data_IF_267976274100
#
_entry.id   IF_267976274100
#
_cell.length_a   1.000
_cell.length_b   1.000
_cell.length_c   1.000
_cell.angle_alpha   90.00
_cell.angle_beta   90.00
_cell.angle_gamma   90.00
#
_symmetry.space_group_name_H-M   'P 1'
#
loop_
_entity.id
_entity.type
_entity.pdbx_description
1 polymer ?
#
# COMPACT_ATOMS: atom_id res chain seq x y z
N UNK A 1 -27.86 -32.76 -40.48
CA UNK A 1 -28.60 -33.10 -39.90
C UNK A 1 -27.80 -34.64 -40.06
N UNK A 2 -28.11 -35.34 -39.01
CA UNK A 2 -27.72 -36.77 -38.42
C UNK A 2 -26.52 -36.73 -37.37
N UNK A 3 -26.97 -36.76 -36.29
CA UNK A 3 -25.95 -37.48 -35.46
C UNK A 3 -26.63 -38.88 -35.21
N UNK A 4 -25.77 -39.94 -34.67
CA UNK A 4 -24.42 -40.45 -34.17
C UNK A 4 -23.78 -41.66 -34.48
N UNK A 5 -22.29 -42.15 -34.13
CA UNK A 5 -22.52 -43.11 -33.35
C UNK A 5 -21.02 -43.35 -32.40
N UNK A 6 -21.30 -43.45 -30.94
CA UNK A 6 -20.65 -43.40 -29.65
C UNK A 6 -19.93 -45.41 -30.23
N UNK A 7 -18.69 -45.14 -29.37
CA UNK A 7 -18.42 -46.79 -28.73
C UNK A 7 -18.01 -46.34 -27.45
N UNK A 8 -18.62 -47.02 -26.89
CA UNK A 8 -18.23 -47.49 -25.09
C UNK A 8 -17.32 -48.58 -25.26
N UNK A 9 -16.22 -47.97 -23.98
CA UNK A 9 -15.48 -48.84 -23.44
C UNK A 9 -15.79 -49.02 -21.27
N UNK A 10 -16.83 -49.71 -20.98
CA UNK A 10 -17.16 -49.80 -19.60
C UNK A 10 -15.76 -50.76 -19.01
N UNK A 11 -15.48 -50.20 -17.92
CA UNK A 11 -14.40 -50.81 -16.98
C UNK A 11 -15.42 -51.00 -15.43
N UNK A 12 -15.45 -52.04 -15.00
CA UNK A 12 -16.22 -52.26 -13.44
C UNK A 12 -15.62 -51.53 -12.67
N UNK A 13 -16.46 -50.68 -11.42
CA UNK A 13 -16.46 -51.38 -10.31
C UNK A 13 -16.49 -52.51 -9.35
N UNK A 14 -15.69 -51.79 -7.92
CA UNK A 14 -15.71 -52.63 -6.94
C UNK A 14 -15.88 -51.38 -6.12
N UNK A 15 -17.06 -51.46 -5.62
CA UNK A 15 -17.53 -50.82 -4.12
C UNK A 15 -17.04 -51.23 -2.80
N UNK A 16 -16.78 -50.75 -1.58
CA UNK A 16 -16.58 -51.04 -0.35
C UNK A 16 -16.60 -49.82 0.36
N UNK A 17 -17.77 -49.22 0.70
CA UNK A 17 -18.35 -48.51 1.94
C UNK A 17 -17.89 -48.77 3.57
N UNK A 18 -17.75 -47.92 4.38
CA UNK A 18 -17.50 -46.46 5.24
C UNK A 18 -16.47 -46.64 6.10
N UNK A 19 -15.64 -45.37 6.33
CA UNK A 19 -15.08 -44.96 7.58
C UNK A 19 -15.11 -43.76 7.47
N UNK A 20 -15.79 -43.50 8.27
CA UNK A 20 -16.12 -42.09 9.27
C UNK A 20 -14.81 -42.05 9.66
N UNK A 21 -13.71 -41.12 9.42
CA UNK A 21 -12.65 -40.15 9.98
C UNK A 21 -12.82 -39.08 10.21
N UNK A 22 -13.26 -38.48 11.16
CA UNK A 22 -13.17 -37.08 10.93
C UNK A 22 -11.97 -36.61 11.69
N UNK A 23 -11.02 -36.41 10.88
CA UNK A 23 -9.09 -35.27 10.77
C UNK A 23 -9.82 -33.75 10.39
N UNK A 24 -10.31 -32.97 11.01
CA UNK A 24 -10.07 -31.69 11.57
C UNK A 24 -8.82 -32.04 12.03
N UNK A 25 -7.89 -31.18 11.48
CA UNK A 25 -7.16 -29.99 11.94
C UNK A 25 -5.83 -29.66 10.87
N UNK A 26 -5.86 -28.47 10.68
CA UNK A 26 -4.72 -27.49 10.59
C UNK A 26 -3.79 -27.74 9.65
N UNK A 27 -4.69 -27.04 8.15
CA UNK A 27 -3.72 -26.75 7.11
C UNK A 27 -3.37 -25.51 7.87
N UNK A 28 -1.99 -25.45 8.04
CA UNK A 28 -1.20 -23.75 8.98
C UNK A 28 -1.44 -23.26 7.79
N UNK A 29 -2.20 -22.27 7.76
CA UNK A 29 -1.81 -20.74 6.92
C UNK A 29 -0.38 -20.53 7.87
N UNK A 30 0.68 -20.49 7.25
CA UNK A 30 1.35 -19.63 7.09
C UNK A 30 1.20 -18.22 7.31
N UNK A 31 0.11 -17.73 8.05
CA UNK A 31 -0.22 -16.44 8.31
C UNK A 31 1.86 -16.05 8.63
N UNK A 32 2.08 -15.29 7.88
CA UNK A 32 3.61 -15.07 7.56
C UNK A 32 2.55 -13.47 8.13
N UNK A 33 2.23 -13.31 9.72
CA UNK A 33 1.62 -11.94 10.13
C UNK A 33 2.68 -10.91 9.75
N UNK A 34 2.65 -10.34 8.96
CA UNK A 34 3.03 -8.48 8.47
C UNK A 34 2.78 -7.83 9.82
N UNK A 35 2.76 -8.05 11.30
CA UNK A 35 3.30 -6.97 12.12
C UNK A 35 4.30 -6.73 11.85
N UNK A 36 4.18 -5.23 11.84
CA UNK A 36 5.11 -4.07 11.00
C UNK A 36 7.08 -4.22 11.58
N UNK A 37 7.36 -5.19 10.24
CA UNK A 37 8.49 -5.04 10.58
C UNK A 37 9.21 -4.33 10.46
N UNK A 38 10.20 -4.38 12.29
CA UNK A 38 11.26 -3.83 12.38
C UNK A 38 12.73 -3.96 11.25
N UNK A 39 12.56 -4.56 10.15
CA UNK A 39 13.31 -4.62 9.32
C UNK A 39 13.03 -3.43 8.09
N UNK A 40 14.52 -2.41 8.27
CA UNK A 40 14.75 -1.23 7.87
C UNK A 40 14.27 -1.61 6.20
N UNK A 41 13.59 -1.39 5.47
CA UNK A 41 13.64 -1.31 3.77
C UNK A 41 14.82 -1.41 3.15
N UNK A 42 15.23 -2.17 2.23
CA UNK A 42 16.13 -2.70 1.34
C UNK A 42 15.40 -2.21 0.36
N UNK A 43 16.43 -1.93 -0.82
CA UNK A 43 15.93 -1.86 -2.49
C UNK A 43 15.25 -3.47 -2.71
N UNK A 44 16.12 -4.62 -1.93
CA UNK A 44 15.35 -5.77 -2.32
C UNK A 44 14.10 -5.92 -2.06
N UNK A 45 13.87 -5.58 -0.58
CA UNK A 45 12.80 -5.66 0.34
C UNK A 45 11.26 -4.80 -0.40
N UNK A 46 11.68 -3.77 -0.95
CA UNK A 46 10.84 -2.75 -1.71
C UNK A 46 10.28 -2.76 -2.75
N UNK A 47 11.32 -3.59 -3.91
CA UNK A 47 11.28 -4.19 -5.02
C UNK A 47 10.29 -5.29 -5.00
N UNK A 48 11.00 -6.35 -4.03
CA UNK A 48 10.11 -7.59 -4.48
C UNK A 48 8.98 -7.05 -3.43
N UNK A 49 8.61 -6.72 -2.44
CA UNK A 49 7.41 -6.54 -1.27
C UNK A 49 6.19 -5.09 -1.78
N UNK A 50 7.15 -4.50 -2.20
CA UNK A 50 6.30 -3.35 -2.69
C UNK A 50 5.39 -3.32 -4.06
N UNK A 51 6.51 -3.63 -5.38
CA UNK A 51 5.75 -4.05 -6.78
C UNK A 51 4.55 -4.81 -6.80
N UNK A 52 4.97 -6.04 -5.99
CA UNK A 52 3.84 -6.79 -5.50
C UNK A 52 2.47 -6.67 -4.77
N UNK A 53 2.61 -5.68 -4.12
CA UNK A 53 1.80 -5.29 -3.10
C UNK A 53 1.32 -4.08 -4.49
N UNK A 54 1.67 -3.34 -4.99
CA UNK A 54 1.54 -2.35 -5.84
C UNK A 54 0.45 -2.70 -7.32
N UNK A 55 0.65 -4.22 -7.74
CA UNK A 55 0.42 -4.65 -8.79
C UNK A 55 -0.85 -5.18 -8.30
N UNK A 56 -0.84 -5.82 -7.41
CA UNK A 56 -1.79 -6.80 -6.70
C UNK A 56 -3.25 -5.67 -6.12
N UNK A 57 -3.07 -4.68 -5.83
CA UNK A 57 -4.02 -3.56 -5.19
C UNK A 57 -4.32 -2.47 -6.52
N UNK A 58 -3.47 -2.15 -7.40
CA UNK A 58 -3.88 -1.51 -9.02
C UNK A 58 -4.38 -2.16 -9.27
N UNK A 59 -4.11 -3.39 -9.91
CA UNK A 59 -5.29 -4.05 -10.75
C UNK A 59 -6.54 -4.73 -10.03
N UNK A 60 -6.33 -4.34 -8.22
CA UNK A 60 -7.69 -5.27 -7.77
C UNK A 60 -9.30 -3.86 -8.37
N UNK A 61 -10.45 -4.72 -8.49
CA UNK A 61 -11.67 -4.19 -8.17
C UNK A 61 -12.13 -3.11 -7.13
N UNK A 62 -12.64 -2.38 -7.40
CA UNK A 62 -13.87 -1.55 -6.25
C UNK A 62 -14.59 -2.31 -5.61
N UNK A 63 -14.19 -2.28 -4.48
CA UNK A 63 -14.94 -3.40 -3.69
C UNK A 63 -16.94 -2.40 -3.81
N UNK A 64 -17.51 -3.54 -3.43
CA UNK A 64 -19.04 -3.07 -3.79
C UNK A 64 -19.49 -2.96 -2.37
N UNK A 65 -20.11 -1.26 -2.58
CA UNK A 65 -20.81 -0.42 -0.88
C UNK A 65 -21.40 -1.40 0.11
N UNK A 66 -22.04 -2.52 -0.61
CA UNK A 66 -22.37 -3.61 0.50
C UNK A 66 -21.15 -4.54 1.01
N UNK A 67 -20.32 -4.59 0.51
CA UNK A 67 -19.14 -5.73 1.01
C UNK A 67 -18.19 -4.29 2.22
N UNK A 68 -18.70 -3.43 2.45
CA UNK A 68 -17.46 -2.33 2.95
C UNK A 68 -18.30 -2.64 5.08
N UNK A 69 -18.00 -2.64 5.58
CA UNK A 69 -18.20 -2.97 6.94
C UNK A 69 -19.03 -1.39 7.63
N UNK A 70 -20.11 -1.53 7.90
CA UNK A 70 -20.73 -0.31 8.58
C UNK A 70 -20.31 -0.07 9.84
N UNK A 71 -19.69 -1.22 10.94
CA UNK A 71 -19.63 -1.08 12.26
C UNK A 71 -17.80 -1.99 12.44
N UNK A 72 -17.66 -1.61 13.42
CA UNK A 72 -16.07 -2.24 13.51
C UNK A 72 -15.06 -1.51 13.19
N UNK A 73 -13.65 -2.24 13.26
CA UNK A 73 -12.45 -1.68 12.59
C UNK A 73 -11.63 -2.72 11.60
N UNK A 74 -10.45 -2.68 10.89
CA UNK A 74 -9.66 -2.77 10.52
C UNK A 74 -8.73 -2.18 10.27
N UNK A 75 -7.54 -3.32 10.37
CA UNK A 75 -6.24 -2.64 10.08
C UNK A 75 -5.84 -3.32 8.66
N UNK A 76 -4.88 -2.15 8.10
CA UNK A 76 -4.44 -2.04 6.73
C UNK A 76 -3.03 -2.22 7.28
N UNK A 77 -2.07 -2.47 6.21
CA UNK A 77 -0.67 -2.47 5.90
C UNK A 77 -0.12 -2.25 4.93
N UNK A 78 0.76 -1.36 4.31
CA UNK A 78 1.14 -1.40 2.69
C UNK A 78 2.02 -0.49 2.81
N UNK A 79 2.18 0.28 1.47
CA UNK A 79 2.96 1.19 1.22
C UNK A 79 2.66 3.08 0.99
N UNK A 80 3.63 4.20 1.09
CA UNK A 80 3.05 5.30 0.31
C UNK A 80 4.55 5.69 -0.97
N UNK A 81 3.83 6.19 -1.76
CA UNK A 81 5.22 6.69 -2.50
C UNK A 81 4.85 7.74 -2.86
N UNK A 82 5.49 9.12 -3.18
CA UNK A 82 5.46 10.41 -3.46
C UNK A 82 7.01 10.88 -4.79
N UNK A 83 6.56 11.16 -5.56
CA UNK A 83 8.31 11.76 -6.81
C UNK A 83 8.05 13.01 -5.86
N UNK A 84 9.16 12.93 -6.38
CA UNK A 84 9.66 14.32 -5.41
C UNK A 84 11.08 15.03 -6.77
N UNK A 85 9.89 16.07 -7.63
CA UNK A 85 11.02 16.29 -8.97
C UNK A 85 11.44 17.82 -7.95
N UNK A 86 12.88 17.60 -7.93
CA UNK A 86 13.48 18.92 -7.65
C UNK A 86 14.11 19.31 -8.49
N UNK A 87 14.06 20.99 -8.96
CA UNK A 87 15.22 21.40 -9.99
C UNK A 87 17.06 21.56 -9.43
N UNK A 88 16.87 20.93 -8.34
CA UNK A 88 18.72 21.01 -8.11
C UNK A 88 18.65 19.58 -7.63
N UNK A 89 18.10 18.29 -8.10
CA UNK A 89 18.23 17.31 -7.21
C UNK A 89 18.09 16.06 -8.29
N UNK A 90 17.02 16.60 -9.36
CA UNK A 90 16.70 15.52 -10.33
C UNK A 90 15.35 15.12 -9.71
N UNK A 91 14.94 13.86 -10.53
CA UNK A 91 13.41 12.91 -10.17
C UNK A 91 14.30 11.80 -9.38
N UNK A 92 13.28 11.91 -8.17
CA UNK A 92 13.45 11.18 -7.29
C UNK A 92 11.84 10.20 -6.59
N UNK A 93 12.29 9.19 -5.77
CA UNK A 93 11.16 8.56 -5.40
C UNK A 93 11.41 8.59 -4.18
N UNK A 94 10.27 8.98 -2.61
CA UNK A 94 10.06 8.61 -1.55
C UNK A 94 9.52 7.46 -1.58
N UNK A 95 9.61 6.47 -0.54
CA UNK A 95 9.18 5.36 -0.52
C UNK A 95 8.51 5.13 1.09
N UNK A 96 7.60 4.80 1.75
CA UNK A 96 7.51 4.37 2.97
C UNK A 96 5.94 3.36 3.57
N UNK A 97 6.72 2.86 4.90
CA UNK A 97 5.89 1.59 4.90
C UNK A 97 4.27 2.97 5.59
N UNK A 98 3.43 1.86 5.46
CA UNK A 98 1.70 2.50 5.62
C UNK A 98 1.33 1.47 6.41
N UNK A 99 0.70 1.87 7.61
CA UNK A 99 -0.27 1.50 8.59
C UNK A 99 -1.51 2.46 9.00
N UNK A 100 -2.53 2.00 8.72
CA UNK A 100 -3.99 2.20 8.70
C UNK A 100 -4.86 1.53 9.88
N UNK A 101 -5.66 2.09 10.44
CA UNK A 101 -6.42 1.78 10.80
C UNK A 101 -8.11 2.40 10.34
N UNK A 102 -9.14 1.79 10.08
CA UNK A 102 -10.34 2.70 9.36
C UNK A 102 -11.14 1.68 10.67
N UNK A 103 -12.53 2.52 11.00
CA UNK A 103 -13.08 2.31 11.72
C UNK A 103 -14.72 2.41 10.97
N UNK A 104 -15.21 1.79 10.83
CA UNK A 104 -16.69 1.68 9.66
C UNK A 104 -18.01 2.40 10.61
N UNK A 105 -17.63 2.42 12.12
CA UNK A 105 -18.95 3.20 12.49
C UNK A 105 -19.32 4.41 12.06
N UNK A 106 -20.79 5.18 12.40
CA UNK A 106 -21.12 6.86 11.71
C UNK A 106 -20.47 6.67 10.44
N UNK A 107 -19.68 8.23 10.50
CA UNK A 107 -19.10 9.06 9.56
C UNK A 107 -17.86 7.87 8.97
N UNK A 108 -16.98 7.17 9.77
CA UNK A 108 -15.98 6.24 9.52
C UNK A 108 -15.05 7.19 10.88
N UNK A 109 -13.34 6.46 10.86
CA UNK A 109 -12.64 7.41 11.53
C UNK A 109 -11.12 6.32 10.53
N UNK A 110 -10.93 7.23 10.22
CA UNK A 110 -9.00 7.38 9.58
C UNK A 110 -8.33 7.38 10.06
N UNK A 111 -7.03 6.78 10.75
CA UNK A 111 -5.78 7.13 11.45
C UNK A 111 -4.77 5.87 11.37
N UNK A 112 -3.74 6.77 11.77
CA UNK A 112 -2.39 5.57 11.11
C UNK A 112 -1.27 6.74 11.00
N UNK A 113 0.06 6.24 10.65
CA UNK A 113 1.10 6.09 10.16
C UNK A 113 1.59 5.93 8.77
N UNK A 114 2.76 6.70 8.40
CA UNK A 114 3.70 6.44 7.04
C UNK A 114 5.15 6.72 8.18
N UNK A 115 5.81 5.92 8.00
CA UNK A 115 7.08 5.62 8.74
C UNK A 115 8.08 4.84 7.61
N UNK A 116 9.66 4.57 8.05
CA UNK A 116 10.68 3.93 7.66
C UNK A 116 10.79 4.32 6.44
N UNK A 117 11.04 5.42 6.33
CA UNK A 117 11.22 5.83 4.71
C UNK A 117 12.60 6.03 3.99
N UNK A 118 12.65 5.64 2.72
CA UNK A 118 13.62 5.26 1.48
C UNK A 118 13.51 5.99 0.34
N UNK A 119 14.39 6.49 0.11
CA UNK A 119 14.72 7.68 -0.64
C UNK A 119 15.28 6.68 -1.99
N UNK A 120 15.02 6.49 -3.47
CA UNK A 120 15.52 6.06 -4.42
C UNK A 120 15.79 7.49 -5.99
N UNK A 121 16.93 7.01 -6.10
CA UNK A 121 17.35 7.96 -7.30
C UNK A 121 17.17 7.50 -8.52
N UNK A 122 15.94 7.91 -9.39
CA UNK A 122 15.19 7.63 -10.56
C UNK A 122 16.29 8.86 -11.88
N UNK A 123 17.69 9.00 -11.62
CA UNK A 123 18.90 9.94 -12.71
C UNK A 123 19.47 8.45 -13.48
N UNK A 124 19.31 7.11 -13.23
CA UNK A 124 19.78 6.35 -13.90
C UNK A 124 18.66 5.74 -14.94
N UNK A 125 18.79 6.91 -15.84
CA UNK A 125 17.91 6.47 -17.43
C UNK A 125 18.65 5.71 -18.34
N UNK A 126 19.82 4.13 -17.82
CA UNK A 126 19.18 3.73 -18.33
C UNK A 126 17.90 2.69 -18.44
N UNK A 127 17.28 1.62 -19.19
CA UNK A 127 16.17 1.19 -18.85
C UNK A 127 16.67 -0.57 -18.13
N UNK A 128 17.73 -0.11 -17.17
CA UNK A 128 18.05 -0.70 -16.06
C UNK A 128 17.42 -0.54 -14.50
N UNK A 129 16.38 -0.90 -14.02
CA UNK A 129 16.48 -0.21 -12.69
C UNK A 129 17.49 -0.05 -12.02
N UNK A 130 17.97 0.42 -11.21
CA UNK A 130 19.30 0.79 -10.31
C UNK A 130 19.73 -0.29 -9.84
N UNK A 131 21.11 -0.92 -10.26
CA UNK A 131 21.52 -2.11 -9.50
C UNK A 131 21.62 -2.50 -8.56
N UNK A 132 20.66 -3.64 -8.00
CA UNK A 132 20.45 -3.78 -6.32
C UNK A 132 22.00 -3.26 -5.10
N UNK A 133 22.69 -2.86 -5.41
CA UNK A 133 23.70 -2.01 -5.05
C UNK A 133 23.93 -0.86 -4.94
N UNK A 134 22.67 0.13 -5.21
CA UNK A 134 22.99 1.62 -5.09
C UNK A 134 22.71 2.60 -4.16
N UNK A 135 22.59 3.42 -3.56
CA UNK A 135 22.24 3.41 -2.14
C UNK A 135 21.01 3.15 -2.01
N UNK A 136 20.16 3.24 -1.68
CA UNK A 136 19.33 3.36 -0.98
C UNK A 136 19.56 4.28 0.45
N UNK A 137 18.42 5.42 0.28
CA UNK A 137 19.45 6.26 1.51
C UNK A 137 17.69 6.47 2.33
N UNK A 138 17.96 5.46 3.53
CA UNK A 138 16.96 5.74 4.63
C UNK A 138 17.12 7.16 5.16
N UNK A 139 15.56 7.09 5.27
CA UNK A 139 15.07 9.07 5.59
C UNK A 139 14.35 8.50 7.05
N UNK A 140 14.98 9.62 8.27
CA UNK A 140 14.44 9.68 9.56
C UNK A 140 13.20 10.18 9.23
N UNK A 141 12.17 9.45 9.41
CA UNK A 141 11.04 11.14 10.06
C UNK A 141 9.17 9.91 10.11
N UNK A 142 8.65 10.46 9.95
CA UNK A 142 6.95 9.97 10.46
C UNK A 142 5.92 10.97 10.06
N UNK A 143 5.07 10.03 9.03
CA UNK A 143 3.89 11.34 9.05
C UNK A 143 3.24 10.64 9.29
N UNK A 144 1.83 11.49 10.67
CA UNK A 144 0.66 10.89 11.21
C UNK A 144 -0.54 11.22 10.45
N UNK A 145 -1.73 10.05 10.50
CA UNK A 145 -2.69 10.18 9.44
C UNK A 145 -3.79 10.03 10.26
N UNK A 146 -4.70 11.31 10.47
CA UNK A 146 -5.61 11.60 11.10
C UNK A 146 -6.63 12.49 10.61
N UNK A 147 -7.67 12.89 11.28
CA UNK A 147 -9.09 13.51 11.40
C UNK A 147 -9.86 12.71 10.17
N UNK A 148 -9.60 11.91 9.77
CA UNK A 148 -10.36 10.65 8.57
C UNK A 148 -11.70 11.02 8.92
N UNK A 149 -12.43 10.62 7.54
CA UNK A 149 -13.95 10.44 7.38
C UNK A 149 -14.05 9.34 6.11
N UNK A 150 -15.07 8.51 6.27
CA UNK A 150 -15.79 7.68 5.26
C UNK A 150 -16.70 8.55 4.64
N UNK A 151 -16.87 8.11 3.23
CA UNK A 151 -17.72 9.01 2.61
C UNK A 151 -18.49 7.94 1.76
N UNK A 152 -19.76 7.30 2.21
CA UNK A 152 -20.77 5.82 1.60
C UNK A 152 -20.78 6.23 0.12
N UNK A 153 -20.81 5.04 -0.38
CA UNK A 153 -20.80 5.11 -1.84
C UNK A 153 -22.88 5.70 -1.97
N UNK A 154 -22.85 6.18 -3.28
CA UNK A 154 -23.59 6.63 -3.40
C UNK A 154 -24.03 6.28 -5.37
N UNK A 155 -25.44 5.98 -6.04
CA UNK A 155 -25.72 5.93 -7.41
C UNK A 155 -24.39 5.81 -8.35
N UNK A 156 -23.53 6.90 -7.78
CA UNK A 156 -22.31 7.90 -9.09
C UNK A 156 -21.08 7.46 -8.52
N UNK A 157 -20.78 7.42 -7.12
CA UNK A 157 -19.96 7.25 -6.64
C UNK A 157 -19.28 6.23 -5.83
N UNK A 158 -18.31 5.67 -6.24
CA UNK A 158 -17.79 4.79 -4.78
C UNK A 158 -17.94 4.80 -3.42
N UNK A 159 -17.61 4.00 -2.51
CA UNK A 159 -17.28 4.15 -1.17
C UNK A 159 -15.49 5.31 -0.74
N UNK A 160 -15.56 6.49 -0.27
CA UNK A 160 -14.07 6.29 -0.48
C UNK A 160 -13.68 6.93 0.77
N UNK A 161 -12.23 7.05 1.28
CA UNK A 161 -12.11 8.06 2.39
C UNK A 161 -11.23 9.12 2.37
N UNK A 162 -11.16 10.46 3.17
CA UNK A 162 -10.18 11.16 3.12
C UNK A 162 -9.62 11.39 4.62
N UNK A 163 -8.44 11.56 4.74
CA UNK A 163 -7.63 12.04 5.80
C UNK A 163 -6.41 13.04 5.97
N UNK A 164 -6.01 13.37 6.84
CA UNK A 164 -4.91 14.24 6.69
C UNK A 164 -3.57 13.83 7.01
N UNK A 165 -2.95 14.33 6.81
CA UNK A 165 -1.34 13.54 6.43
C UNK A 165 -0.43 14.87 7.15
N UNK A 166 0.10 14.78 8.33
CA UNK A 166 1.20 15.55 8.53
C UNK A 166 1.92 15.10 9.73
N UNK A 167 3.53 15.55 9.40
CA UNK A 167 4.50 15.47 10.18
C UNK A 167 6.28 15.65 9.76
N UNK A 168 6.90 15.20 9.72
CA UNK A 168 8.24 15.41 8.87
C UNK A 168 9.13 14.42 8.87
N UNK A 169 10.00 14.21 7.79
CA UNK A 169 10.67 13.71 7.55
C UNK A 169 12.42 14.22 7.16
N UNK A 170 13.01 13.67 7.82
CA UNK A 170 15.04 14.47 7.75
C UNK A 170 15.44 14.15 6.17
N UNK A 171 15.57 15.15 5.82
CA UNK A 171 16.69 14.64 4.04
C UNK A 171 17.89 15.11 5.02
N UNK A 172 19.06 14.68 4.55
CA UNK A 172 20.28 14.76 4.35
C UNK A 172 20.72 15.54 3.46
N UNK A 173 21.88 16.64 3.71
CA UNK A 173 22.83 17.51 2.48
C UNK A 173 22.48 16.66 1.18
N UNK A 174 22.39 16.05 0.89
CA UNK A 174 22.47 15.15 -0.39
C UNK A 174 21.18 15.69 -1.17
N UNK A 175 20.06 15.25 -0.49
CA UNK A 175 18.72 15.49 -0.56
C UNK A 175 18.03 16.80 -0.74
N UNK A 176 18.42 17.79 0.42
CA UNK A 176 17.56 18.76 1.12
C UNK A 176 18.49 19.86 0.17
N UNK A 177 19.94 20.12 -0.23
CA UNK A 177 21.07 20.83 -0.75
C UNK A 177 21.01 22.14 0.45
N UNK A 178 20.93 21.78 2.00
CA UNK A 178 21.41 22.50 2.63
C UNK A 178 22.49 21.82 3.30
N UNK A 179 23.56 22.61 3.54
CA UNK A 179 24.82 22.19 4.67
C UNK A 179 24.80 21.47 5.79
N UNK A 180 23.42 20.75 6.14
CA UNK A 180 23.48 19.97 6.71
C UNK A 180 21.58 19.26 6.97
N UNK A 181 21.60 18.12 7.49
CA UNK A 181 20.41 17.47 7.62
C UNK A 181 19.30 18.74 7.74
N UNK A 182 18.42 18.63 6.81
CA UNK A 182 16.88 19.41 7.20
C UNK A 182 15.13 18.56 7.32
N UNK A 183 14.91 19.02 8.33
CA UNK A 183 13.80 18.45 8.47
C UNK A 183 12.72 19.19 7.17
N UNK A 184 12.01 18.26 6.18
CA UNK A 184 11.00 18.86 6.06
C UNK A 184 9.51 18.38 6.70
N UNK A 185 8.66 19.50 6.77
CA UNK A 185 7.24 19.53 7.22
C UNK A 185 6.75 19.20 6.08
N UNK A 186 5.88 18.12 6.02
CA UNK A 186 4.92 17.55 5.34
C UNK A 186 3.92 17.78 5.48
N UNK A 187 2.20 18.37 5.39
CA UNK A 187 0.76 18.50 5.07
C UNK A 187 0.18 18.18 4.09
N UNK A 188 -0.67 17.45 4.62
CA UNK A 188 -1.23 17.31 3.17
C UNK A 188 -2.99 16.38 3.33
N UNK A 189 -3.23 15.63 1.77
CA UNK A 189 -4.48 14.70 2.19
C UNK A 189 -4.14 13.44 1.43
N UNK A 190 -4.75 12.52 2.05
CA UNK A 190 -5.18 11.29 1.66
C UNK A 190 -6.19 10.49 1.41
N UNK A 191 -6.71 10.72 -0.08
CA UNK A 191 -7.94 10.29 -0.60
C UNK A 191 -7.69 8.99 -0.78
N UNK A 192 -8.58 7.67 -0.32
CA UNK A 192 -8.40 6.68 -0.65
C UNK A 192 -9.91 6.11 -1.15
N UNK A 193 -10.05 4.78 -1.88
CA UNK A 193 -10.91 4.33 -2.50
C UNK A 193 -10.88 2.79 -2.09
N UNK A 194 -11.95 1.90 -1.42
CA UNK A 194 -11.50 0.27 -1.10
C UNK A 194 -11.90 -0.40 -2.43
N UNK A 195 -11.04 -1.39 -2.61
CA UNK A 195 -10.95 -2.45 -3.29
C UNK A 195 -11.00 -3.74 -2.23
N UNK A 196 -11.02 -4.79 -3.11
CA UNK A 196 -10.89 -6.35 -3.12
C UNK A 196 -9.93 -6.67 -2.37
N UNK A 197 -9.51 -6.76 -1.46
CA UNK A 197 -8.74 -7.15 -0.13
C UNK A 197 -7.91 -5.87 0.52
N UNK A 198 -8.17 -4.40 0.83
CA UNK A 198 -7.19 -3.47 0.47
C UNK A 198 -8.35 -1.97 0.39
N UNK A 199 -7.09 -1.35 0.39
CA UNK A 199 -7.39 0.19 0.06
C UNK A 199 -6.09 0.76 -0.89
N UNK A 200 -6.89 1.67 -1.97
CA UNK A 200 -5.45 2.23 -2.33
C UNK A 200 -5.88 3.91 -2.61
N UNK A 201 -5.06 4.36 -2.99
CA UNK A 201 -5.66 5.89 -3.46
C UNK A 201 -4.07 7.20 -3.80
N UNK A 202 -4.95 8.19 -3.85
CA UNK A 202 -3.51 9.40 -3.83
C UNK A 202 -3.59 10.25 -2.45
N UNK A 203 -2.26 11.08 -2.70
CA UNK A 203 -1.78 12.29 -1.68
C UNK A 203 -1.36 13.11 -2.03
N UNK A 204 -2.16 14.29 -1.75
CA UNK A 204 -1.81 15.60 -2.37
C UNK A 204 -1.27 16.71 -0.96
N UNK A 205 0.09 16.68 -0.84
CA UNK A 205 0.75 17.49 0.33
C UNK A 205 1.71 18.28 -0.24
N UNK A 206 1.79 18.98 0.49
CA UNK A 206 3.03 20.14 0.52
C UNK A 206 4.24 19.80 1.70
N UNK A 207 5.57 19.89 1.06
CA UNK A 207 6.32 19.83 2.06
C UNK A 207 7.08 20.87 1.59
N UNK A 208 7.55 21.47 3.44
CA UNK A 208 8.54 22.75 3.28
C UNK A 208 9.77 22.67 4.19
N UNK A 209 10.91 22.75 3.88
CA UNK A 209 11.82 23.34 4.33
C UNK A 209 11.81 24.79 5.10
N UNK A 210 12.57 24.75 6.43
CA UNK A 210 12.08 25.83 7.66
C UNK A 210 13.32 26.85 5.86
N UNK A 211 13.59 28.14 5.67
CA UNK A 211 13.66 29.01 4.66
C UNK A 211 13.95 28.35 2.94
N UNK A 212 12.98 27.37 3.04
CA UNK A 212 12.64 26.98 1.11
C UNK A 212 11.40 27.19 0.93
N UNK A 213 11.25 27.50 -0.23
CA UNK A 213 9.58 27.27 -1.15
C UNK A 213 9.16 25.76 -0.55
N UNK A 214 7.49 26.09 -0.53
CA UNK A 214 7.20 24.40 -0.14
C UNK A 214 7.36 24.02 -1.48
N UNK A 215 7.58 22.66 -1.57
CA UNK A 215 7.62 21.56 -2.41
C UNK A 215 6.13 21.22 -3.06
N UNK A 216 5.22 21.24 -3.92
CA UNK A 216 4.37 19.79 -3.88
C UNK A 216 4.45 18.50 -3.99
N UNK A 217 3.98 17.60 -3.00
CA UNK A 217 4.36 16.21 -2.99
C UNK A 217 2.84 15.32 -3.86
N UNK A 218 3.06 15.23 -4.72
CA UNK A 218 1.91 13.90 -5.75
C UNK A 218 2.56 12.66 -5.54
N UNK A 219 1.57 11.93 -5.04
CA UNK A 219 1.75 10.79 -4.53
C UNK A 219 0.55 9.68 -4.60
N UNK A 220 1.04 8.00 -3.96
CA UNK A 220 -0.38 7.21 -4.62
C UNK A 220 0.27 6.30 -2.63
N UNK A 221 -0.91 5.57 -2.83
CA UNK A 221 -0.89 4.59 -1.58
C UNK A 221 -1.45 3.57 -2.16
N UNK A 222 -0.96 2.22 -1.40
CA UNK A 222 -1.81 0.97 -1.35
C UNK A 222 -1.15 0.41 -0.36
N UNK A 223 -2.29 -0.37 0.24
CA UNK A 223 -2.58 -1.12 1.41
C UNK A 223 -3.70 -2.43 1.41
N UNK A 224 -3.17 -3.57 2.06
CA UNK A 224 -3.66 -4.63 1.99
C UNK A 224 -4.51 -4.73 3.54
N UNK A 225 -5.38 -5.63 3.96
CA UNK A 225 -6.21 -5.67 5.05
C UNK A 225 -5.49 -6.68 6.03
N UNK A 226 -4.93 -6.29 7.27
CA UNK A 226 -4.55 -7.32 7.95
C UNK A 226 -5.47 -8.67 8.15
#
# INVERSE_FOLDING_TARGET
>A
MVVPTMRKTQFHMTDILPATLLCLSLLSLSGCGSGGSDEQLTVGNITDQYLSLAEKIDSSALAPASDIPTTGSANYSGYVNTFVDTQSFGDGLIVGDLSLRIGFSGDGEVEGKVDDFVFIDLQDNSNNLPPRSDPVLSLDGRLNISGGSITRATRTNPTQFQANLAGGITLPPSISGADSDATAQVAGKMNGDFVEGGVRGSIVATSAVPGLPGVPLDGSFGAERD
#
